data_IF_847206879351
#
_entry.id   IF_847206879351
#
_cell.length_a   1.000
_cell.length_b   1.000
_cell.length_c   1.000
_cell.angle_alpha   90.00
_cell.angle_beta   90.00
_cell.angle_gamma   90.00
#
_symmetry.space_group_name_H-M   'P 1'
#
loop_
_entity.id
_entity.type
_entity.pdbx_description
1 polymer ?
#
# COMPACT_ATOMS: atom_id res chain seq x y z
N UNK A 1 -18.31 20.40 -0.08
CA UNK A 1 -18.45 20.60 -1.58
C UNK A 1 -19.43 19.60 -2.24
N UNK A 2 -21.09 20.49 -3.00
CA UNK A 2 -21.83 19.58 -3.00
C UNK A 2 -21.39 19.04 -4.86
N UNK A 3 -21.45 17.39 -4.63
CA UNK A 3 -21.17 17.11 -5.90
C UNK A 3 -22.53 17.73 -6.61
N UNK A 4 -22.70 18.25 -7.43
CA UNK A 4 -23.24 18.93 -8.67
C UNK A 4 -23.97 17.47 -9.53
N UNK A 5 -25.44 17.52 -9.05
CA UNK A 5 -26.16 16.31 -9.77
C UNK A 5 -26.25 16.95 -11.17
N UNK A 6 -25.71 15.77 -12.53
CA UNK A 6 -26.00 16.58 -13.85
C UNK A 6 -24.69 16.54 -14.84
N UNK A 7 -23.66 15.23 -14.91
CA UNK A 7 -23.16 15.15 -15.66
C UNK A 7 -23.66 13.46 -16.07
N UNK A 8 -24.12 12.88 -17.35
CA UNK A 8 -24.92 11.55 -17.66
C UNK A 8 -23.89 10.76 -18.20
N UNK A 9 -22.66 11.21 -18.15
CA UNK A 9 -21.31 10.50 -19.23
C UNK A 9 -20.40 9.70 -17.90
N UNK A 10 -20.89 8.70 -17.12
CA UNK A 10 -20.41 7.83 -16.88
C UNK A 10 -18.56 7.37 -17.70
N UNK A 11 -18.39 8.03 -16.70
CA UNK A 11 -16.36 7.58 -17.31
C UNK A 11 -15.79 6.30 -17.07
N UNK A 12 -15.43 5.21 -18.02
CA UNK A 12 -14.36 4.29 -17.41
C UNK A 12 -13.60 4.04 -16.82
N UNK A 13 -13.71 3.45 -15.68
CA UNK A 13 -12.25 3.53 -15.05
C UNK A 13 -12.45 1.94 -14.73
N UNK A 14 -11.01 1.45 -14.42
CA UNK A 14 -10.46 0.12 -13.55
C UNK A 14 -10.53 0.42 -12.35
N UNK A 15 -10.76 -0.90 -11.67
CA UNK A 15 -10.72 -1.18 -10.27
C UNK A 15 -9.82 -1.87 -9.88
N UNK A 16 -9.43 -2.63 -9.05
CA UNK A 16 -8.41 -3.61 -8.36
C UNK A 16 -9.78 -4.63 -7.39
N UNK A 17 -10.08 -5.78 -7.99
CA UNK A 17 -10.88 -7.02 -7.32
C UNK A 17 -10.11 -7.61 -6.83
N UNK A 18 -10.79 -8.46 -6.35
CA UNK A 18 -10.36 -10.02 -5.71
C UNK A 18 -9.06 -10.41 -6.59
N UNK A 19 -8.27 -11.04 -6.18
CA UNK A 19 -6.82 -11.51 -6.49
C UNK A 19 -6.19 -11.05 -7.51
N UNK A 20 -5.94 -9.12 -6.81
CA UNK A 20 -5.36 -8.32 -7.72
C UNK A 20 -5.49 -8.09 -9.32
N UNK A 21 -7.07 -8.45 -9.67
CA UNK A 21 -7.38 -8.49 -10.93
C UNK A 21 -8.48 -7.28 -10.95
N UNK A 22 -7.78 -6.52 -12.33
CA UNK A 22 -8.45 -5.40 -12.50
C UNK A 22 -9.78 -5.37 -13.10
N UNK A 23 -10.73 -4.71 -12.80
CA UNK A 23 -12.10 -4.83 -13.31
C UNK A 23 -12.81 -3.51 -13.98
N UNK A 24 -13.54 -3.45 -15.24
CA UNK A 24 -14.13 -2.53 -15.68
C UNK A 24 -15.08 -1.90 -14.99
N UNK A 25 -15.13 -0.64 -14.39
CA UNK A 25 -16.32 -0.09 -13.77
C UNK A 25 -16.93 1.48 -14.76
N UNK A 26 -17.83 1.48 -13.97
CA UNK A 26 -18.32 2.94 -14.72
C UNK A 26 -18.71 4.42 -13.52
N UNK A 27 -17.92 4.81 -13.63
CA UNK A 27 -17.49 6.44 -12.31
C UNK A 27 -17.96 7.52 -12.73
N UNK A 28 -19.06 7.94 -11.76
CA UNK A 28 -19.46 8.95 -12.14
C UNK A 28 -19.24 10.72 -11.65
N UNK A 29 -17.80 10.41 -11.26
CA UNK A 29 -16.75 11.53 -11.17
C UNK A 29 -16.93 12.23 -9.80
N UNK A 30 -17.77 11.51 -9.02
CA UNK A 30 -17.45 11.95 -7.25
C UNK A 30 -17.40 10.94 -6.25
N UNK A 31 -16.92 11.97 -5.16
CA UNK A 31 -16.23 10.73 -4.31
C UNK A 31 -15.24 9.14 -4.48
N UNK A 32 -14.60 9.26 -5.52
CA UNK A 32 -14.14 8.49 -5.74
C UNK A 32 -12.36 8.09 -4.65
N UNK A 33 -12.12 6.90 -4.80
CA UNK A 33 -10.37 6.55 -4.11
C UNK A 33 -9.72 6.16 -4.89
N UNK A 34 -8.81 6.22 -3.89
CA UNK A 34 -7.04 5.41 -4.70
C UNK A 34 -6.71 4.24 -5.57
N UNK A 35 -8.63 3.38 -5.48
CA UNK A 35 -8.93 2.30 -6.50
C UNK A 35 -9.83 2.60 -7.69
N UNK A 36 -9.12 3.68 -8.47
CA UNK A 36 -10.12 4.18 -9.74
C UNK A 36 -8.91 4.67 -10.30
N UNK A 37 -8.72 4.01 -11.79
CA UNK A 37 -7.88 3.96 -12.55
C UNK A 37 -8.12 4.06 -13.48
N UNK A 38 -7.34 5.13 -14.79
CA UNK A 38 -8.09 5.47 -16.00
C UNK A 38 -7.61 4.27 -17.10
N UNK A 39 -6.58 3.52 -16.72
CA UNK A 39 -6.45 2.52 -17.74
C UNK A 39 -5.99 1.06 -16.93
N UNK A 40 -6.09 0.22 -17.49
CA UNK A 40 -6.16 -1.31 -17.17
C UNK A 40 -4.26 -1.03 -16.38
N UNK A 41 -3.39 -0.71 -17.63
CA UNK A 41 -1.89 -0.65 -17.00
C UNK A 41 -1.96 -0.17 -16.27
N UNK A 42 -2.29 1.11 -15.21
CA UNK A 42 -2.08 1.66 -14.42
C UNK A 42 -2.77 0.58 -13.07
N UNK A 43 -3.99 0.36 -13.09
CA UNK A 43 -4.87 -0.52 -12.69
C UNK A 43 -3.88 -1.96 -12.08
N UNK A 44 -3.11 -2.66 -13.06
CA UNK A 44 -2.51 -3.68 -13.06
C UNK A 44 -1.23 -3.51 -12.19
N UNK A 45 -0.19 -2.13 -12.67
CA UNK A 45 0.73 -2.11 -11.49
C UNK A 45 0.49 -1.79 -10.27
N UNK A 46 -0.76 -1.52 -10.11
CA UNK A 46 -0.86 -0.78 -8.39
C UNK A 46 -1.61 -1.72 -7.81
N UNK A 47 -2.67 -2.96 -8.65
CA UNK A 47 -3.08 -3.81 -8.10
C UNK A 47 -2.14 -4.57 -7.06
N UNK A 48 -1.49 -5.07 -6.74
CA UNK A 48 -0.18 -5.68 -6.24
C UNK A 48 -0.27 -5.13 -5.14
N UNK A 49 0.17 -3.58 -4.76
CA UNK A 49 0.42 -2.54 -3.99
C UNK A 49 -1.11 -2.85 -3.05
N UNK A 50 -2.19 -3.14 -3.68
CA UNK A 50 -3.48 -2.54 -3.28
C UNK A 50 -3.60 -3.57 -1.91
N UNK A 51 -3.62 -3.14 -0.91
CA UNK A 51 -4.36 -4.12 0.15
C UNK A 51 -5.48 -5.06 0.20
N UNK A 52 -5.76 -6.38 0.81
CA UNK A 52 -7.05 -7.13 0.37
C UNK A 52 -7.45 -7.13 1.68
N UNK A 53 -8.21 -5.67 1.59
CA UNK A 53 -9.16 -5.17 2.28
C UNK A 53 -10.68 -6.42 1.87
N UNK A 54 -11.27 -6.66 3.20
CA UNK A 54 -12.25 -7.45 3.29
C UNK A 54 -13.63 -7.06 2.45
N UNK A 55 -14.26 -7.31 2.08
CA UNK A 55 -15.39 -7.19 1.02
C UNK A 55 -16.18 -5.75 1.98
N UNK A 56 -16.73 -7.04 3.37
CA UNK A 56 -17.35 -6.43 4.53
C UNK A 56 -16.79 -4.71 4.61
N UNK A 57 -15.74 -4.53 4.96
CA UNK A 57 -14.86 -3.07 5.39
C UNK A 57 -14.99 -2.48 3.83
N UNK A 58 -15.31 -2.74 2.99
CA UNK A 58 -15.89 -1.48 1.88
C UNK A 58 -16.51 -1.17 2.11
N UNK A 59 -18.19 -1.60 2.77
CA UNK A 59 -18.91 -0.76 2.95
C UNK A 59 -19.23 0.44 3.58
N UNK A 60 -20.12 1.67 3.24
CA UNK A 60 -19.73 2.91 3.90
C UNK A 60 -19.99 2.97 5.53
N UNK A 61 -19.92 3.80 6.26
CA UNK A 61 -20.49 3.60 7.78
C UNK A 61 -21.99 3.98 7.63
N UNK A 62 -22.59 3.25 8.51
CA UNK A 62 -24.05 3.76 8.16
C UNK A 62 -24.76 4.03 9.79
N UNK A 63 -25.38 5.07 10.28
CA UNK A 63 -25.78 5.78 11.26
C UNK A 63 -27.06 4.77 11.76
N UNK A 64 -28.06 4.24 10.80
CA UNK A 64 -29.14 4.04 10.89
C UNK A 64 -30.34 4.60 11.42
N UNK A 65 -31.64 4.79 11.37
CA UNK A 65 -32.94 5.63 11.77
C UNK A 65 -33.24 5.53 13.08
N UNK A 66 -32.65 4.68 13.98
CA UNK A 66 -32.61 4.49 15.81
C UNK A 66 -31.62 6.01 16.36
N UNK A 67 -31.90 6.31 17.00
CA UNK A 67 -31.74 7.74 17.80
C UNK A 67 -30.59 7.70 18.79
N UNK A 68 -30.26 6.12 19.07
CA UNK A 68 -29.22 5.96 20.39
C UNK A 68 -27.82 6.30 20.02
N UNK A 69 -26.72 6.75 21.06
CA UNK A 69 -25.41 6.64 20.25
C UNK A 69 -24.61 5.88 20.94
N UNK A 70 -24.48 4.68 19.99
CA UNK A 70 -23.58 4.12 20.49
C UNK A 70 -22.27 3.93 19.87
N UNK A 71 -21.47 4.31 20.64
CA UNK A 71 -19.70 4.29 19.72
C UNK A 71 -19.53 3.09 19.40
N UNK A 72 -19.60 3.19 17.83
CA UNK A 72 -18.75 2.07 17.08
C UNK A 72 -17.44 1.87 15.95
N UNK A 73 -16.92 1.33 15.48
CA UNK A 73 -16.31 1.40 14.50
C UNK A 73 -16.25 1.20 13.28
N UNK A 74 -15.71 1.74 12.47
CA UNK A 74 -15.39 1.34 11.00
C UNK A 74 -14.52 1.35 10.40
N UNK A 75 -14.39 0.60 9.25
CA UNK A 75 -13.26 0.48 8.32
C UNK A 75 -13.63 1.75 7.27
N UNK A 76 -12.34 2.84 7.17
CA UNK A 76 -12.92 4.47 6.51
C UNK A 76 -11.69 3.80 5.21
N UNK A 77 -12.67 3.30 4.23
CA UNK A 77 -11.60 3.23 2.31
C UNK A 77 -10.63 4.17 2.14
N UNK A 78 -11.49 5.62 2.64
CA UNK A 78 -10.56 6.91 1.83
C UNK A 78 -8.96 6.97 2.62
N UNK A 79 -9.26 7.01 4.31
CA UNK A 79 -8.32 7.01 4.85
C UNK A 79 -7.26 5.88 5.43
N UNK A 80 -7.70 5.17 5.06
CA UNK A 80 -7.40 3.11 4.74
C UNK A 80 -6.99 3.10 6.12
N UNK A 81 -7.97 3.70 7.61
CA UNK A 81 -7.72 2.99 8.92
C UNK A 81 -9.33 3.27 9.56
N UNK A 82 -9.42 2.10 10.76
CA UNK A 82 -10.59 2.02 11.35
C UNK A 82 -10.67 3.20 11.87
N UNK A 83 -12.22 3.92 12.33
CA UNK A 83 -13.02 5.44 12.78
C UNK A 83 -13.43 5.12 13.58
N UNK A 84 -14.10 5.72 14.19
CA UNK A 84 -15.31 5.54 15.82
C UNK A 84 -16.45 6.66 14.71
N UNK A 85 -17.33 6.17 14.66
CA UNK A 85 -19.06 6.60 14.12
C UNK A 85 -19.79 6.72 15.92
N UNK A 86 -21.00 7.47 15.60
CA UNK A 86 -22.31 7.05 16.64
C UNK A 86 -23.24 5.79 15.23
N UNK A 87 -23.46 5.20 16.19
CA UNK A 87 -24.82 4.30 15.62
C UNK A 87 -25.54 4.21 16.19
N UNK A 88 -26.82 4.52 15.59
CA UNK A 88 -28.35 4.88 16.10
C UNK A 88 -29.10 3.97 16.71
N UNK A 89 -28.45 2.22 16.99
CA UNK A 89 -29.17 0.95 17.79
C UNK A 89 -29.67 0.42 16.88
N UNK A 90 -30.04 0.37 15.34
CA UNK A 90 -30.83 -0.53 14.88
C UNK A 90 -30.61 -0.39 13.02
N UNK A 91 -30.36 -1.38 12.00
CA UNK A 91 -30.37 -1.31 11.15
C UNK A 91 -28.79 -1.55 10.63
N UNK A 92 -28.23 -0.79 9.60
CA UNK A 92 -26.90 -0.61 9.02
C UNK A 92 -26.51 -1.76 8.59
N UNK A 93 -24.82 -1.92 8.37
CA UNK A 93 -24.36 -3.00 7.76
C UNK A 93 -22.98 -3.17 7.99
N UNK A 94 -22.31 -4.33 7.86
CA UNK A 94 -21.35 -5.53 8.48
C UNK A 94 -20.12 -4.49 8.80
N UNK A 95 -20.06 -3.77 8.25
CA UNK A 95 -18.82 -2.65 8.89
C UNK A 95 -18.71 -1.68 10.03
N UNK A 96 -19.45 -2.54 10.91
CA UNK A 96 -19.31 -2.11 12.29
C UNK A 96 -18.88 -3.05 13.52
N UNK A 97 -17.80 -2.36 14.33
CA UNK A 97 -16.54 -3.01 15.34
C UNK A 97 -17.19 -2.54 16.13
N UNK A 98 -17.42 -3.42 17.48
CA UNK A 98 -17.38 -2.48 18.63
C UNK A 98 -16.43 -2.30 18.96
N UNK A 99 -15.56 -2.21 18.68
CA UNK A 99 -13.68 -1.83 19.09
C UNK A 99 -12.99 -1.36 18.32
N UNK A 100 -11.91 -0.69 18.43
CA UNK A 100 -11.35 -0.26 17.23
C UNK A 100 -10.10 -1.50 16.76
N UNK A 101 -9.79 -2.40 17.86
CA UNK A 101 -8.79 -4.03 17.58
C UNK A 101 -9.80 -4.72 16.64
N UNK A 102 -10.83 -4.78 16.88
CA UNK A 102 -11.77 -5.78 16.39
C UNK A 102 -11.80 -5.55 14.58
N UNK A 103 -11.77 -4.26 14.47
CA UNK A 103 -11.90 -3.25 13.51
C UNK A 103 -10.53 -3.75 12.49
N UNK A 104 -9.69 -3.00 13.48
CA UNK A 104 -8.54 -3.27 12.97
C UNK A 104 -7.81 -4.97 12.26
N UNK A 105 -8.43 -5.89 13.33
CA UNK A 105 -7.86 -7.44 12.93
C UNK A 105 -8.41 -7.66 11.82
N UNK A 106 -9.92 -7.38 11.44
CA UNK A 106 -10.66 -7.59 10.57
C UNK A 106 -10.32 -6.90 9.23
N UNK A 107 -10.03 -5.38 9.34
CA UNK A 107 -10.07 -5.13 8.03
C UNK A 107 -9.15 -4.25 7.70
N UNK A 108 -7.88 -4.19 8.59
CA UNK A 108 -6.72 -3.45 8.34
C UNK A 108 -6.05 -4.16 6.99
N UNK A 109 -5.41 -3.93 6.21
CA UNK A 109 -4.23 -4.24 5.22
C UNK A 109 -2.94 -5.11 6.58
N UNK A 110 -3.25 -6.50 6.17
CA UNK A 110 -1.84 -7.52 6.65
C UNK A 110 -0.43 -6.77 5.57
N UNK A 111 0.39 -6.40 6.36
CA UNK A 111 1.58 -6.28 5.75
C UNK A 111 2.54 -7.27 5.12
N UNK A 112 1.80 -7.04 4.19
CA UNK A 112 2.65 -8.57 3.29
C UNK A 112 4.44 -8.21 3.43
N UNK A 113 4.99 -9.31 3.98
CA UNK A 113 6.48 -8.91 3.67
C UNK A 113 6.64 -8.58 2.52
N UNK A 114 7.10 -8.08 1.95
CA UNK A 114 7.87 -7.99 0.52
C UNK A 114 8.28 -9.12 -0.14
N UNK A 115 8.39 -9.48 -1.26
CA UNK A 115 8.65 -11.40 -1.86
C UNK A 115 9.76 -11.62 -1.92
N UNK A 116 10.89 -10.70 -1.96
CA UNK A 116 12.71 -10.02 -1.76
C UNK A 116 12.63 -10.77 -0.30
N UNK A 117 11.88 -10.58 0.29
CA UNK A 117 12.57 -10.70 2.08
C UNK A 117 12.21 -12.36 2.20
N UNK A 118 11.18 -13.26 1.09
CA UNK A 118 10.48 -14.50 1.25
C UNK A 118 11.59 -15.28 0.76
N UNK A 119 12.54 -14.74 -0.55
CA UNK A 119 13.68 -15.99 -0.81
C UNK A 119 14.32 -16.58 0.59
N UNK A 120 14.72 -17.76 0.23
CA UNK A 120 15.57 -18.21 0.86
C UNK A 120 17.23 -17.90 1.40
N UNK A 121 17.54 -18.10 1.89
CA UNK A 121 19.37 -17.53 2.52
C UNK A 121 19.85 -18.50 1.43
N UNK A 122 20.51 -17.28 0.43
CA UNK A 122 21.39 -18.20 -0.36
C UNK A 122 23.05 -17.16 -0.22
N UNK A 123 23.49 -17.78 0.15
CA UNK A 123 25.48 -17.57 0.34
C UNK A 123 25.77 -17.05 -0.81
N UNK A 124 25.28 -17.75 -1.70
CA UNK A 124 26.02 -17.53 -3.67
C UNK A 124 27.23 -18.28 -3.80
N UNK A 125 28.10 -18.34 -4.65
CA UNK A 125 28.85 -19.11 -5.10
C UNK A 125 30.26 -18.70 -5.02
N UNK A 126 30.81 -18.02 -4.30
CA UNK A 126 31.97 -17.13 -4.54
C UNK A 126 32.82 -17.69 -3.11
N UNK A 127 34.09 -17.41 -2.80
CA UNK A 127 34.48 -17.66 -0.82
C UNK A 127 34.91 -16.63 -0.48
N UNK A 128 34.57 -15.10 -0.58
CA UNK A 128 34.43 -14.66 0.51
C UNK A 128 33.71 -14.55 1.52
N UNK A 129 34.00 -13.95 2.87
CA UNK A 129 33.45 -13.60 3.90
C UNK A 129 32.56 -12.07 4.25
N UNK A 130 31.95 -12.15 3.61
CA UNK A 130 31.13 -10.46 3.55
C UNK A 130 30.21 -10.35 4.93
N UNK A 131 30.23 -9.77 5.82
CA UNK A 131 29.03 -9.84 6.65
C UNK A 131 27.32 -9.56 5.78
N UNK A 132 26.45 -9.68 5.83
CA UNK A 132 25.36 -9.43 5.36
C UNK A 132 24.13 -9.70 6.51
N UNK A 133 22.97 -9.26 6.31
CA UNK A 133 21.84 -9.70 6.84
C UNK A 133 20.67 -10.44 5.75
N UNK A 134 19.94 -11.06 6.35
CA UNK A 134 18.95 -11.43 5.50
C UNK A 134 17.41 -11.42 6.58
N UNK A 135 16.26 -11.42 5.82
CA UNK A 135 15.28 -11.44 6.81
C UNK A 135 14.86 -13.11 6.96
N UNK A 136 14.80 -13.41 8.31
CA UNK A 136 14.22 -14.69 8.91
C UNK A 136 12.92 -14.72 9.01
N UNK A 137 12.12 -15.65 8.21
CA UNK A 137 10.83 -15.77 8.31
C UNK A 137 9.94 -16.67 9.21
N UNK A 138 11.23 -17.22 10.24
CA UNK A 138 10.86 -18.32 11.36
C UNK A 138 10.88 -17.54 12.45
N UNK A 139 11.50 -16.31 12.76
CA UNK A 139 12.12 -15.35 13.95
C UNK A 139 11.40 -13.94 13.64
N UNK A 140 10.97 -13.90 12.32
CA UNK A 140 10.33 -12.59 11.73
C UNK A 140 11.48 -10.97 12.13
N UNK A 141 12.77 -11.70 12.18
CA UNK A 141 13.75 -10.73 12.15
C UNK A 141 14.47 -10.78 10.97
N UNK A 142 15.19 -9.84 11.33
CA UNK A 142 16.98 -10.19 10.49
C UNK A 142 17.93 -9.77 10.64
N UNK A 143 18.27 -11.07 10.56
CA UNK A 143 19.71 -12.28 10.55
C UNK A 143 21.00 -11.74 10.37
N UNK A 144 21.88 -11.98 10.54
CA UNK A 144 23.33 -12.07 10.02
C UNK A 144 23.76 -12.94 9.36
N UNK A 145 24.48 -12.93 8.03
CA UNK A 145 25.00 -14.19 7.21
C UNK A 145 26.26 -13.80 6.74
N UNK A 146 26.65 -14.65 6.62
CA UNK A 146 28.98 -14.71 5.90
C UNK A 146 27.94 -14.37 4.39
N UNK A 147 27.81 -13.78 3.15
CA UNK A 147 27.32 -13.87 1.59
C UNK A 147 28.94 -14.14 1.44
N UNK A 148 28.95 -14.95 0.02
CA UNK A 148 30.06 -15.36 -0.39
C UNK A 148 31.12 -14.46 -1.44
N UNK A 149 29.88 -13.39 -1.46
CA UNK A 149 30.49 -11.88 -2.51
C UNK A 149 30.14 -12.09 -4.18
N UNK A 150 29.57 -13.16 -4.48
CA UNK A 150 29.10 -13.36 -5.80
C UNK A 150 27.88 -14.27 -5.74
N UNK A 151 26.56 -13.55 -6.42
CA UNK A 151 25.02 -14.53 -6.46
C UNK A 151 24.58 -14.34 -5.28
N UNK A 152 23.72 -15.81 -5.23
CA UNK A 152 23.14 -14.90 -4.01
C UNK A 152 20.93 -14.66 -4.54
N UNK A 153 20.03 -14.14 -3.22
CA UNK A 153 18.86 -14.29 -3.88
C UNK A 153 18.79 -12.71 -3.42
N UNK A 154 17.46 -12.00 -3.47
CA UNK A 154 17.50 -10.25 -3.25
C UNK A 154 17.19 -10.87 -1.59
N UNK A 155 17.23 -11.83 -0.45
CA UNK A 155 16.88 -11.54 0.71
C UNK A 155 18.50 -11.35 1.66
N UNK A 156 19.19 -10.09 0.34
CA UNK A 156 20.45 -10.10 1.02
C UNK A 156 20.95 -8.18 1.56
N UNK A 157 20.97 -7.83 2.65
CA UNK A 157 21.13 -6.33 3.00
C UNK A 157 22.30 -6.75 3.73
N UNK A 158 22.84 -5.06 3.12
CA UNK A 158 24.41 -4.76 3.55
C UNK A 158 24.07 -4.01 5.17
N UNK A 159 23.01 -3.88 5.35
CA UNK A 159 23.21 -3.44 7.11
C UNK A 159 21.62 -4.08 7.60
N UNK A 160 21.82 -4.34 8.76
CA UNK A 160 20.28 -4.63 9.40
C UNK A 160 19.23 -3.82 10.06
N UNK A 161 19.98 -2.38 9.91
CA UNK A 161 18.56 -1.25 9.57
C UNK A 161 17.92 -1.02 8.18
N UNK A 162 18.73 -1.62 6.92
CA UNK A 162 17.90 -1.64 5.52
C UNK A 162 16.96 -2.70 5.36
N UNK A 163 17.61 -4.44 5.96
CA UNK A 163 16.59 -5.23 6.34
C UNK A 163 15.26 -5.44 6.55
N UNK A 164 15.38 -4.60 8.46
CA UNK A 164 14.28 -3.85 9.60
C UNK A 164 13.22 -2.99 8.50
N UNK A 165 13.80 -1.93 7.60
CA UNK A 165 13.36 -0.87 6.92
C UNK A 165 12.47 -2.00 5.62
N UNK A 166 12.96 -2.61 5.26
CA UNK A 166 12.24 -3.32 3.98
C UNK A 166 11.70 -4.67 4.41
N UNK A 167 11.78 -5.34 5.34
CA UNK A 167 10.98 -6.29 5.76
C UNK A 167 9.87 -6.22 6.81
N UNK A 168 10.71 -5.80 7.59
CA UNK A 168 9.96 -6.17 8.95
C UNK A 168 8.99 -4.47 9.54
N UNK A 169 9.41 -3.26 8.76
CA UNK A 169 8.38 -2.34 8.90
C UNK A 169 7.56 -1.60 7.59
N UNK A 170 7.66 -2.53 6.74
CA UNK A 170 6.96 -2.20 5.55
C UNK A 170 5.47 -1.34 5.62
N UNK A 171 6.15 -0.10 5.18
CA UNK A 171 4.92 1.09 4.80
C UNK A 171 5.15 2.37 5.51
N UNK A 172 6.18 2.58 5.81
CA UNK A 172 6.46 4.28 5.71
C UNK A 172 6.99 5.55 4.63
N UNK A 173 6.18 5.91 3.84
CA UNK A 173 6.62 6.36 2.56
C UNK A 173 7.61 6.97 3.27
N UNK A 174 8.81 7.26 2.84
CA UNK A 174 10.03 7.68 3.00
C UNK A 174 9.67 9.20 2.21
N UNK A 175 9.56 10.04 2.77
CA UNK A 175 9.27 11.68 1.81
C UNK A 175 11.09 11.31 1.68
N UNK A 176 11.35 11.23 0.54
CA UNK A 176 12.63 11.68 0.29
C UNK A 176 12.36 12.94 -0.59
N UNK A 177 13.07 13.80 0.94
CA UNK A 177 13.53 15.56 0.50
C UNK A 177 14.31 15.00 -0.62
N UNK A 178 14.16 15.24 -1.83
CA UNK A 178 15.19 15.29 -2.97
C UNK A 178 15.78 16.49 -2.13
N UNK A 179 17.62 15.98 -1.79
CA UNK A 179 18.29 17.02 -2.64
C UNK A 179 18.35 17.44 -4.00
N UNK A 180 18.14 18.93 -4.09
CA UNK A 180 17.68 19.22 -5.36
C UNK A 180 19.49 19.45 -5.99
N UNK A 181 20.09 18.45 -6.58
CA UNK A 181 21.07 19.25 -7.31
C UNK A 181 20.41 20.31 -8.45
N UNK A 182 22.06 21.19 -8.11
CA UNK A 182 21.92 22.67 -8.53
C UNK A 182 22.62 22.02 -10.08
N UNK A 183 21.80 22.22 -10.93
CA UNK A 183 22.55 22.41 -12.18
C UNK A 183 23.27 23.34 -12.16
N UNK A 184 24.93 23.53 -12.92
CA UNK A 184 25.46 24.73 -13.14
C UNK A 184 25.27 24.70 -14.69
N UNK A 185 25.13 26.22 -14.78
CA UNK A 185 24.65 26.76 -15.78
C UNK A 185 25.72 27.17 -16.65
N UNK A 186 27.00 26.26 -17.79
CA UNK A 186 27.92 26.60 -18.19
C UNK A 186 28.19 25.83 -19.47
N UNK A 187 27.76 25.82 -20.78
CA UNK A 187 27.98 25.58 -21.60
C UNK A 187 27.06 25.45 -22.75
N UNK A 188 27.98 26.78 -23.14
CA UNK A 188 27.23 27.82 -24.21
C UNK A 188 28.14 27.00 -25.68
N UNK A 189 27.61 26.38 -26.65
CA UNK A 189 27.92 25.48 -27.73
C UNK A 189 27.54 26.82 -28.81
N UNK A 190 29.11 27.26 -29.45
CA UNK A 190 29.10 28.37 -30.04
C UNK A 190 29.33 27.47 -31.22
N UNK A 191 28.57 26.98 -32.39
CA UNK A 191 28.55 26.98 -33.65
C UNK A 191 29.50 27.85 -34.56
N UNK A 192 30.30 27.86 -35.04
CA UNK A 192 31.44 28.08 -36.05
C UNK A 192 30.55 27.32 -37.33
N UNK A 193 30.01 28.72 -38.21
CA UNK A 193 30.28 28.56 -39.76
C UNK A 193 30.37 30.08 -40.37
N UNK A 194 31.21 30.32 -40.81
CA UNK A 194 31.56 30.20 -42.15
C UNK A 194 30.49 31.13 -43.06
#
# INVERSE_FOLDING_TARGET
>A
MRCLHFSPRFTPFWRCHLKARCELFYYGGCQGNANNFRSYQECHKSCFRIPKVPQICRFPKVEGPCRALFRSYFFNMTTMQCESFSYGGCQGNSNRFQDLTSCKEYCSPRKTVPMLCLDPLDKGRCSASIPRYYYNTASKMCEEFSYSGCGGSSNNFVSRKNCMNVCVTGGKKHTSKGRRMRRNRYNRITFLQA
#
